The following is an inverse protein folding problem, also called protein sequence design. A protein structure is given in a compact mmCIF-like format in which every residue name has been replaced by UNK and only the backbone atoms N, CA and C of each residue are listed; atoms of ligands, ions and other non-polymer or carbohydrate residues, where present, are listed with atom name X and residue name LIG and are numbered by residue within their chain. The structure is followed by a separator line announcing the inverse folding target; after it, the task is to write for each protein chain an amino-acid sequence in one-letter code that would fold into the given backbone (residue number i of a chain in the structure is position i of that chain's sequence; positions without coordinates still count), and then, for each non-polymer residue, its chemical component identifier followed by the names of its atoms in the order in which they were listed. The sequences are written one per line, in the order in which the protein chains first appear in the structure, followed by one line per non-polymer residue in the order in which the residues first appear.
data_IF_228337410761
#
_entry.id   IF_228337410761
#
_cell.length_a   1.000
_cell.length_b   1.000
_cell.length_c   1.000
_cell.angle_alpha   90.00
_cell.angle_beta   90.00
_cell.angle_gamma   90.00
#
_symmetry.space_group_name_H-M   'P 1'
#
loop_
_entity.id
_entity.type
_entity.pdbx_description
1 polymer ?
#
# COMPACT_ATOMS: atom_id res chain seq x y z
N UNK A 1 16.06 -4.05 -12.75
CA UNK A 1 17.69 -4.02 -12.91
C UNK A 1 18.46 -3.12 -12.27
N UNK A 2 18.62 -2.70 -10.98
CA UNK A 2 19.71 -2.12 -10.38
C UNK A 2 21.35 -2.95 -9.99
N UNK A 3 21.89 -3.07 -10.87
CA UNK A 3 23.34 -3.73 -10.46
C UNK A 3 24.64 -2.76 -10.30
N UNK A 4 25.41 -3.26 -9.73
CA UNK A 4 26.50 -2.09 -8.86
C UNK A 4 27.74 -2.96 -9.19
N UNK A 5 28.08 -2.92 -10.78
CA UNK A 5 29.72 -2.89 -11.29
C UNK A 5 30.15 -1.64 -11.36
N UNK A 6 31.42 -1.38 -10.65
CA UNK A 6 32.19 -0.37 -10.29
C UNK A 6 31.63 1.02 -9.68
N UNK A 7 30.73 1.14 -9.12
CA UNK A 7 30.10 2.55 -8.86
C UNK A 7 28.96 2.88 -9.14
N UNK A 8 28.73 2.41 -10.63
CA UNK A 8 27.75 2.93 -11.48
C UNK A 8 26.25 2.20 -11.26
N UNK A 9 25.07 2.59 -11.36
CA UNK A 9 23.97 1.73 -11.18
C UNK A 9 23.20 2.24 -12.66
N UNK A 10 22.88 0.64 -13.76
CA UNK A 10 22.25 1.11 -14.34
C UNK A 10 20.40 0.84 -14.79
N UNK A 11 20.14 1.63 -15.10
CA UNK A 11 18.40 1.81 -15.40
C UNK A 11 18.04 1.30 -16.08
N UNK A 12 17.72 -0.18 -16.84
CA UNK A 12 16.92 -0.99 -17.72
C UNK A 12 15.35 -1.21 -18.03
N UNK A 13 14.96 -0.48 -18.97
CA UNK A 13 13.02 -0.64 -18.74
C UNK A 13 13.12 -2.21 -19.21
N UNK A 14 12.42 -2.51 -18.25
CA UNK A 14 12.07 -3.75 -18.74
C UNK A 14 10.84 -4.16 -19.16
N UNK A 15 9.12 -3.70 -19.21
CA UNK A 15 8.50 -4.06 -20.43
C UNK A 15 7.60 -2.53 -20.82
N UNK A 16 7.67 -2.24 -21.75
CA UNK A 16 6.23 -1.41 -21.71
C UNK A 16 5.02 -1.48 -21.72
N UNK A 17 3.62 -0.99 -21.45
CA UNK A 17 2.45 -1.66 -21.69
C UNK A 17 1.82 0.21 -22.28
N UNK A 18 1.11 -0.52 -23.90
CA UNK A 18 1.15 0.02 -24.64
C UNK A 18 -0.23 1.47 -24.61
N UNK A 19 -0.83 1.09 -23.38
CA UNK A 19 -1.88 1.84 -23.71
C UNK A 19 -2.64 2.27 -21.97
N UNK A 20 -1.52 1.91 -21.11
CA UNK A 20 -2.03 1.91 -19.69
C UNK A 20 -0.76 2.19 -18.55
N UNK A 21 -1.41 2.96 -17.60
CA UNK A 21 -0.36 3.56 -16.45
C UNK A 21 0.24 2.56 -15.85
N UNK A 22 0.93 2.06 -15.52
CA UNK A 22 1.26 1.26 -14.55
C UNK A 22 1.12 1.85 -13.23
N UNK A 23 0.67 1.46 -12.22
CA UNK A 23 0.58 1.55 -10.74
C UNK A 23 0.95 0.63 -9.71
N UNK A 24 1.43 1.07 -8.25
CA UNK A 24 1.35 0.05 -7.33
C UNK A 24 2.17 -1.48 -8.21
N UNK A 25 3.22 -0.96 -6.88
CA UNK A 25 4.48 -2.70 -7.22
C UNK A 25 4.32 -3.19 -5.67
N UNK A 26 4.70 -4.12 -6.11
CA UNK A 26 4.69 -5.01 -4.42
C UNK A 26 5.81 -6.37 -5.07
N UNK A 27 6.73 -6.58 -4.16
CA UNK A 27 7.36 -7.82 -4.65
C UNK A 27 6.91 -8.97 -3.34
N UNK A 28 6.81 -10.34 -3.65
CA UNK A 28 6.85 -11.25 -2.48
C UNK A 28 8.26 -11.56 -1.38
N UNK A 29 7.89 -11.25 0.00
CA UNK A 29 8.33 -11.52 0.48
C UNK A 29 9.74 -12.54 0.83
N UNK A 30 9.80 -13.83 0.12
CA UNK A 30 10.44 -15.04 0.17
C UNK A 30 10.45 -15.27 -0.83
N UNK A 31 9.87 -15.54 -2.02
CA UNK A 31 9.78 -15.78 -3.39
C UNK A 31 10.41 -15.12 -4.05
N UNK A 32 10.32 -13.80 -4.18
CA UNK A 32 11.07 -12.26 -5.05
C UNK A 32 10.14 -12.55 -6.03
N UNK A 33 8.73 -12.48 -5.90
CA UNK A 33 8.40 -12.69 -7.39
C UNK A 33 7.58 -11.34 -7.37
N UNK A 34 7.48 -10.35 -8.64
CA UNK A 34 6.95 -8.97 -8.48
C UNK A 34 6.15 -8.67 -9.15
N UNK A 35 4.98 -7.80 -8.45
CA UNK A 35 3.61 -8.19 -9.21
C UNK A 35 3.37 -6.44 -9.45
N UNK A 36 2.60 -5.65 -10.61
CA UNK A 36 2.09 -4.89 -10.66
C UNK A 36 0.54 -4.56 -10.99
N UNK A 37 -0.55 -3.44 -10.86
CA UNK A 37 -1.01 -3.06 -11.30
C UNK A 37 -1.20 -1.86 -12.32
N UNK A 38 -1.79 -2.52 -13.20
CA UNK A 38 -2.50 -1.08 -14.21
C UNK A 38 -3.64 -0.24 -14.20
N UNK A 39 -3.50 1.05 -13.98
CA UNK A 39 -5.21 1.98 -13.76
C UNK A 39 -5.86 1.85 -14.79
N UNK A 40 -5.96 1.22 -15.89
CA UNK A 40 -6.93 0.87 -16.79
C UNK A 40 -7.64 -0.24 -16.96
N UNK A 41 -8.64 -0.90 -15.30
CA UNK A 41 -8.95 -1.77 -15.49
C UNK A 41 -8.33 -2.80 -14.16
N UNK A 42 -7.79 -2.05 -13.42
CA UNK A 42 -7.23 -2.93 -11.64
C UNK A 42 -6.85 -4.37 -11.82
N UNK A 43 -6.36 -4.68 -13.25
CA UNK A 43 -5.59 -5.88 -13.39
C UNK A 43 -4.15 -5.87 -12.60
N UNK A 44 -4.32 -6.78 -12.28
CA UNK A 44 -2.76 -7.42 -11.15
C UNK A 44 -2.21 -8.02 -12.16
N UNK A 45 -0.85 -7.91 -12.48
CA UNK A 45 0.20 -8.45 -13.42
C UNK A 45 1.40 -8.77 -12.76
N UNK A 46 2.31 -10.46 -13.07
CA UNK A 46 3.19 -10.97 -12.46
C UNK A 46 4.19 -10.98 -13.97
N UNK A 47 5.50 -10.65 -13.43
CA UNK A 47 6.48 -10.66 -13.97
C UNK A 47 6.92 -12.26 -14.51
N UNK A 48 7.22 -12.55 -15.73
CA UNK A 48 7.72 -14.09 -15.76
C UNK A 48 9.50 -13.83 -16.13
N UNK A 49 10.05 -14.64 -15.64
CA UNK A 49 11.40 -15.07 -16.26
C UNK A 49 12.59 -14.47 -15.57
N UNK A 50 13.77 -14.47 -15.52
CA UNK A 50 14.44 -14.03 -15.01
C UNK A 50 15.06 -12.38 -15.78
N UNK A 51 14.81 -12.22 -16.53
CA UNK A 51 14.66 -10.78 -17.42
C UNK A 51 13.73 -10.22 -17.11
N UNK A 52 12.87 -10.18 -16.88
CA UNK A 52 11.68 -9.20 -16.39
C UNK A 52 10.74 -8.86 -17.45
N UNK A 53 11.38 -9.82 -18.68
CA UNK A 53 10.68 -8.77 -20.08
C UNK A 53 9.43 -9.19 -20.06
N UNK A 54 8.79 -10.05 -20.07
CA UNK A 54 8.03 -10.79 -19.98
C UNK A 54 6.78 -10.49 -18.70
N UNK A 55 5.00 -10.34 -18.98
CA UNK A 55 4.33 -10.52 -18.08
C UNK A 55 2.95 -11.15 -17.90
N UNK A 56 2.55 -11.30 -17.34
CA UNK A 56 1.24 -12.40 -17.44
C UNK A 56 0.01 -11.48 -16.41
N UNK A 57 -1.29 -11.23 -17.24
CA UNK A 57 -2.31 -11.04 -16.12
C UNK A 57 -3.27 -12.26 -15.27
N UNK A 58 -3.20 -11.97 -13.91
CA UNK A 58 -3.65 -12.93 -13.24
C UNK A 58 -5.41 -12.60 -12.70
N UNK A 59 -5.49 -11.31 -12.08
CA UNK A 59 -6.88 -11.41 -11.51
C UNK A 59 -6.86 -9.71 -11.39
N UNK A 60 -8.27 -9.68 -11.74
CA UNK A 60 -9.01 -7.97 -11.60
C UNK A 60 -9.39 -7.71 -10.66
N UNK A 61 -9.16 -6.23 -9.80
CA UNK A 61 -9.92 -6.09 -8.41
C UNK A 61 -11.65 -5.14 -9.40
N UNK A 62 -12.38 -5.81 -8.40
CA UNK A 62 -13.57 -5.46 -8.99
C UNK A 62 -14.15 -4.56 -10.23
N UNK A 63 -13.38 -4.80 -11.31
CA UNK A 63 -13.85 -4.80 -12.81
C UNK A 63 -14.09 -3.42 -13.36
N UNK A 64 -13.41 -2.66 -12.39
CA UNK A 64 -13.45 -1.16 -12.15
C UNK A 64 -12.27 -0.34 -13.35
N UNK A 65 -12.85 0.72 -14.52
CA UNK A 65 -12.07 1.39 -14.81
C UNK A 65 -11.17 2.36 -14.07
N UNK A 66 -10.11 2.86 -14.20
CA UNK A 66 -9.20 3.79 -13.85
C UNK A 66 -9.15 3.85 -12.23
N UNK A 67 -8.67 2.48 -11.85
CA UNK A 67 -8.31 2.64 -10.06
C UNK A 67 -6.91 2.85 -9.93
N UNK A 68 -6.60 3.83 -8.48
CA UNK A 68 -5.91 4.06 -8.56
C UNK A 68 -5.17 3.06 -7.34
N UNK A 69 -3.66 2.80 -6.94
CA UNK A 69 -4.06 1.39 -6.50
C UNK A 69 -2.43 1.57 -5.81
N UNK A 70 -2.10 0.98 -4.46
CA UNK A 70 -1.08 0.71 -4.24
C UNK A 70 -1.12 -1.20 -3.47
N UNK A 71 -0.20 -1.72 -3.78
CA UNK A 71 0.35 -3.14 -3.23
C UNK A 71 1.58 -3.59 -2.17
N UNK A 72 0.99 -3.86 -1.44
CA UNK A 72 1.95 -4.97 -0.10
C UNK A 72 1.93 -6.24 0.08
N UNK A 73 2.69 -7.11 0.32
CA UNK A 73 2.41 -7.65 1.02
C UNK A 73 2.82 -8.26 2.53
N UNK A 74 1.92 -8.89 3.22
CA UNK A 74 1.85 -9.37 4.61
C UNK A 74 3.16 -9.69 4.86
N UNK A 75 3.91 -9.81 5.55
CA UNK A 75 5.34 -10.20 6.10
C UNK A 75 5.21 -11.87 5.75
N UNK A 76 4.42 -12.58 5.97
CA UNK A 76 4.53 -13.73 5.66
C UNK A 76 4.56 -14.12 4.12
N UNK A 77 3.93 -13.36 3.28
CA UNK A 77 3.83 -13.05 2.24
C UNK A 77 2.60 -14.06 1.70
N UNK A 78 1.46 -14.35 2.45
CA UNK A 78 0.30 -15.60 2.37
C UNK A 78 -0.71 -14.39 1.90
N UNK A 79 -1.05 -13.42 1.67
CA UNK A 79 -1.38 -12.27 1.26
C UNK A 79 -0.96 -11.09 0.61
N UNK A 80 -1.83 -10.79 -0.32
CA UNK A 80 -1.30 -9.69 -1.06
C UNK A 80 -2.70 -8.58 -0.61
N UNK A 81 -1.71 -7.13 -0.23
CA UNK A 81 -2.94 -6.43 0.00
C UNK A 81 -2.96 -5.29 -0.76
N UNK A 82 -4.49 -4.82 -1.24
CA UNK A 82 -4.25 -3.70 -2.44
C UNK A 82 -4.97 -2.48 -2.01
N UNK A 83 -4.71 -1.15 -2.13
CA UNK A 83 -5.44 -0.11 -1.83
C UNK A 83 -5.89 0.22 -2.82
N UNK A 84 -6.79 0.42 -2.99
CA UNK A 84 -7.33 1.26 -4.18
C UNK A 84 -7.88 2.66 -3.64
N UNK A 85 -7.03 3.52 -3.67
CA UNK A 85 -7.21 5.08 -3.52
C UNK A 85 -8.25 5.80 -3.59
N UNK A 86 -8.22 5.61 -4.89
CA UNK A 86 -9.41 6.19 -5.37
C UNK A 86 -11.16 6.07 -5.28
N UNK A 87 -11.21 4.72 -4.57
CA UNK A 87 -12.38 4.04 -4.16
C UNK A 87 -12.19 3.93 -2.71
N UNK A 88 -11.25 4.49 -1.75
CA UNK A 88 -11.15 4.38 -0.47
C UNK A 88 -11.33 2.96 0.76
N UNK A 89 -10.68 1.81 -0.41
CA UNK A 89 -11.03 0.52 0.41
C UNK A 89 -9.77 -0.07 0.18
N UNK A 90 -9.36 -1.35 0.63
CA UNK A 90 -8.28 -1.84 0.67
C UNK A 90 -8.79 -3.42 0.52
N UNK A 91 -8.64 -3.80 -0.40
CA UNK A 91 -8.67 -5.90 -0.79
C UNK A 91 -7.49 -6.02 -0.17
N UNK A 92 -7.54 -7.71 0.62
CA UNK A 92 -6.84 -8.28 0.71
C UNK A 92 -7.26 -10.13 -0.30
N UNK A 93 -6.03 -10.88 -0.45
CA UNK A 93 -5.65 -11.21 -1.99
C UNK A 93 -5.27 -12.10 -0.87
N UNK A 94 -5.59 -13.97 -0.84
CA UNK A 94 -4.70 -14.71 -0.27
C UNK A 94 -3.67 -15.20 -1.19
N UNK A 95 -2.60 -15.72 -0.96
CA UNK A 95 -1.65 -15.72 -2.12
C UNK A 95 -0.92 -17.57 -1.26
N UNK A 96 -1.21 -18.25 -2.44
CA UNK A 96 -0.12 -19.55 -2.02
C UNK A 96 1.61 -19.53 -2.73
N UNK A 97 2.50 -19.64 -1.96
CA UNK A 97 3.26 -19.50 -2.20
C UNK A 97 4.04 -20.45 -3.19
N UNK A 98 3.70 -22.33 -2.33
CA UNK A 98 3.67 -23.43 -3.16
C UNK A 98 3.41 -23.70 -4.60
N UNK A 99 2.37 -23.41 -4.87
CA UNK A 99 1.43 -23.07 -6.28
C UNK A 99 1.37 -21.57 -7.10
N UNK A 100 2.28 -20.72 -6.39
CA UNK A 100 2.02 -19.14 -7.11
C UNK A 100 0.72 -19.11 -7.44
N UNK A 101 -0.33 -19.78 -6.80
CA UNK A 101 -1.60 -18.90 -7.16
C UNK A 101 -2.55 -18.18 -6.32
N UNK A 102 -2.94 -17.10 -6.45
CA UNK A 102 -3.98 -16.01 -5.56
C UNK A 102 -5.54 -16.66 -5.82
N UNK A 103 -5.91 -16.55 -4.53
CA UNK A 103 -7.39 -16.86 -4.43
C UNK A 103 -7.78 -15.53 -4.75
N UNK A 104 -9.66 -15.27 -4.71
CA UNK A 104 -10.32 -14.72 -4.77
C UNK A 104 -10.15 -13.57 -3.81
N UNK A 105 -10.16 -12.09 -4.74
CA UNK A 105 -9.97 -10.68 -4.02
C UNK A 105 -11.34 -10.34 -3.17
N UNK A 106 -11.18 -10.31 -1.63
CA UNK A 106 -12.17 -10.08 -0.58
C UNK A 106 -11.77 -8.63 -0.15
N UNK A 107 -12.99 -7.49 0.18
CA UNK A 107 -12.67 -6.35 0.77
C UNK A 107 -12.37 -6.71 2.59
N UNK A 108 -11.82 -6.18 2.67
CA UNK A 108 -10.70 -6.57 3.86
C UNK A 108 -11.17 -4.80 4.62
N UNK A 109 -10.66 -4.13 4.14
CA UNK A 109 -11.07 -2.35 4.94
C UNK A 109 -11.68 -1.24 3.85
N UNK A 110 -12.65 -0.17 4.80
CA UNK A 110 -13.33 0.53 3.90
C UNK A 110 -14.61 0.16 3.19
N UNK A 111 -15.12 0.80 2.29
CA UNK A 111 -16.37 0.90 1.15
C UNK A 111 -16.06 1.61 0.06
N UNK A 112 -16.29 0.36 -0.69
CA UNK A 112 -16.27 0.88 -2.53
C UNK A 112 -16.97 2.49 -2.77
N UNK A 113 -16.23 3.60 -3.04
CA UNK A 113 -16.95 5.14 -3.37
C UNK A 113 -17.54 5.20 -1.79
N UNK A 114 -17.39 4.74 -0.73
CA UNK A 114 -17.83 5.19 0.66
C UNK A 114 -16.21 6.34 1.47
N UNK A 115 -16.28 7.28 1.24
CA UNK A 115 -15.21 8.30 1.44
C UNK A 115 -15.63 8.53 3.15
N UNK A 116 -14.92 8.61 3.98
CA UNK A 116 -15.25 9.01 5.46
C UNK A 116 -13.92 8.79 6.39
N UNK A 117 -14.04 9.22 7.47
CA UNK A 117 -13.18 8.92 8.82
C UNK A 117 -14.09 8.04 9.59
N UNK A 118 -14.07 6.74 9.58
CA UNK A 118 -14.53 6.08 10.93
C UNK A 118 -13.74 4.88 11.38
N UNK A 119 -13.55 4.73 12.61
CA UNK A 119 -13.02 3.67 13.11
C UNK A 119 -13.46 1.94 13.30
N UNK A 120 -13.13 1.35 13.57
CA UNK A 120 -13.66 -0.36 13.74
C UNK A 120 -13.28 -1.15 13.03
N UNK A 121 -14.61 -1.90 12.75
CA UNK A 121 -14.19 -3.09 11.80
C UNK A 121 -14.24 -3.46 10.64
N UNK A 122 -13.13 -3.51 10.10
CA UNK A 122 -12.59 -3.20 8.48
C UNK A 122 -13.71 -2.93 7.42
N UNK A 123 -14.80 -3.83 7.38
CA UNK A 123 -15.56 -2.99 6.44
C UNK A 123 -16.66 -2.20 6.74
N UNK A 124 -16.59 -2.01 8.19
CA UNK A 124 -17.40 -0.97 9.03
C UNK A 124 -16.46 0.44 8.64
N UNK A 125 -14.82 0.36 8.63
CA UNK A 125 -14.22 1.52 8.53
C UNK A 125 -14.72 2.59 7.77
N UNK A 126 -14.19 3.55 7.57
CA UNK A 126 -14.12 4.28 6.42
C UNK A 126 -12.28 5.28 6.50
N UNK A 127 -12.34 5.24 4.93
CA UNK A 127 -10.98 6.18 4.84
C UNK A 127 -10.92 7.39 4.11
N UNK A 128 -10.14 8.12 3.80
CA UNK A 128 -10.46 8.91 2.91
C UNK A 128 -9.19 8.65 1.97
N UNK A 129 -8.53 8.32 0.76
CA UNK A 129 -7.86 8.08 -0.42
C UNK A 129 -7.01 7.74 0.78
N UNK A 130 -7.23 6.41 0.78
CA UNK A 130 -5.89 5.62 1.82
C UNK A 130 -4.28 5.75 0.58
N UNK A 131 -3.18 5.62 1.00
CA UNK A 131 -2.34 5.21 0.00
C UNK A 131 -1.28 3.96 0.55
N UNK A 132 -0.04 4.39 0.38
CA UNK A 132 1.05 3.16 0.17
C UNK A 132 1.24 2.78 2.08
N UNK A 133 0.66 1.42 2.12
CA UNK A 133 0.70 1.20 3.14
C UNK A 133 2.14 0.49 4.11
N UNK A 134 2.52 0.26 5.02
CA UNK A 134 3.69 -0.71 5.42
C UNK A 134 2.84 -1.53 6.71
N UNK A 135 3.63 -3.06 6.63
CA UNK A 135 3.07 -3.65 7.49
C UNK A 135 4.54 -3.52 8.57
N UNK A 136 4.20 -3.86 10.33
CA UNK A 136 5.07 -4.40 11.18
C UNK A 136 5.40 -5.77 10.91
N UNK A 137 6.12 -6.05 12.08
CA UNK A 137 6.53 -7.94 12.72
C UNK A 137 5.59 -8.50 12.88
N UNK A 138 3.96 -7.44 13.92
CA UNK A 138 3.31 -8.27 14.26
C UNK A 138 2.05 -8.53 13.51
N UNK A 139 2.16 -8.23 12.42
CA UNK A 139 1.22 -7.63 10.79
C UNK A 139 0.30 -6.89 11.01
N UNK A 140 0.44 -5.63 12.08
CA UNK A 140 -0.14 -4.53 12.10
C UNK A 140 0.22 -3.96 10.44
N UNK A 141 -0.88 -3.31 9.54
CA UNK A 141 -0.96 -2.61 8.92
C UNK A 141 -1.08 -0.64 9.24
N UNK A 142 -0.10 0.28 8.75
CA UNK A 142 -0.09 1.36 9.08
C UNK A 142 -0.41 1.64 7.50
N UNK A 143 -1.71 2.74 7.19
CA UNK A 143 -2.14 3.20 6.01
C UNK A 143 -1.90 4.60 6.01
N UNK A 144 -1.38 5.58 5.34
CA UNK A 144 -1.60 6.94 5.81
C UNK A 144 -2.76 6.96 4.21
N UNK A 145 -3.41 8.34 5.28
CA UNK A 145 -4.75 8.99 4.56
C UNK A 145 -4.34 10.10 4.39
N UNK A 146 -4.26 10.15 2.53
CA UNK A 146 -4.05 11.46 1.77
C UNK A 146 -5.30 12.47 2.56
N UNK A 147 -6.54 12.14 2.32
CA UNK A 147 -7.42 12.83 2.42
C UNK A 147 -7.65 13.52 3.87
N UNK A 148 -7.41 13.02 4.91
CA UNK A 148 -7.79 12.81 6.03
C UNK A 148 -6.16 13.45 7.13
N UNK A 149 -5.30 13.39 6.47
CA UNK A 149 -3.56 13.58 7.12
C UNK A 149 -3.47 13.03 8.22
N UNK A 150 -4.05 12.03 8.44
CA UNK A 150 -3.70 10.69 9.28
C UNK A 150 -3.32 10.05 8.75
N UNK A 151 -2.34 8.57 9.80
CA UNK A 151 -1.82 7.75 9.61
C UNK A 151 -2.88 6.43 10.54
N UNK A 152 -3.52 5.82 9.72
CA UNK A 152 -4.54 4.39 10.41
C UNK A 152 -3.27 3.36 10.62
N UNK A 153 -3.77 2.77 11.54
CA UNK A 153 -3.47 1.37 12.09
C UNK A 153 -4.26 0.29 11.95
N UNK A 154 -4.20 -0.78 11.04
CA UNK A 154 -5.51 -1.75 11.31
C UNK A 154 -4.42 -3.28 11.11
N UNK A 155 -5.42 -3.57 12.69
CA UNK A 155 -4.33 -5.06 12.82
C UNK A 155 -4.43 -6.12 12.34
N UNK A 156 -4.30 -7.83 12.40
CA UNK A 156 -4.21 -8.91 11.45
C UNK A 156 -5.67 -9.10 11.49
N UNK A 157 -6.62 -8.87 12.54
CA UNK A 157 -8.06 -9.09 12.26
C UNK A 157 -8.91 -8.21 11.70
N UNK A 158 -8.18 -6.79 11.65
CA UNK A 158 -8.94 -6.10 10.32
C UNK A 158 -9.32 -4.85 11.61
N UNK A 159 -9.12 -4.72 12.48
CA UNK A 159 -9.77 -3.56 13.83
C UNK A 159 -8.81 -2.03 13.20
N UNK A 160 -9.38 -1.19 12.74
CA UNK A 160 -9.06 0.10 12.40
C UNK A 160 -9.09 1.05 13.04
N UNK A 161 -7.85 1.69 13.66
CA UNK A 161 -8.02 2.83 14.56
C UNK A 161 -7.06 4.09 14.44
N UNK A 162 -7.25 5.05 14.43
CA UNK A 162 -5.74 6.03 14.30
C UNK A 162 -4.83 5.76 15.05
N UNK A 163 -3.95 5.99 14.50
CA UNK A 163 -2.26 5.63 14.97
C UNK A 163 -2.04 7.22 14.97
N UNK A 164 -1.76 7.94 14.15
CA UNK A 164 -1.20 9.30 14.54
C UNK A 164 -2.10 10.55 13.80
N UNK A 165 -1.62 11.64 13.67
CA UNK A 165 -2.18 12.89 13.13
C UNK A 165 -3.32 13.27 13.68
N UNK A 166 -4.25 14.45 13.41
CA UNK A 166 -5.20 14.93 13.75
C UNK A 166 -6.28 15.16 12.63
N UNK A 167 -7.62 14.01 12.67
CA UNK A 167 -8.26 13.80 11.03
C UNK A 167 -8.27 15.18 10.70
N UNK A 168 -8.36 15.28 9.48
CA UNK A 168 -9.20 16.88 8.59
C UNK A 168 -8.09 17.93 9.12
N UNK A 169 -6.98 17.99 9.62
CA UNK A 169 -6.07 19.42 10.23
C UNK A 169 -4.46 19.02 9.38
N UNK A 170 -4.85 19.44 7.63
CA UNK A 170 -3.17 19.07 7.73
C UNK A 170 -2.86 20.62 8.43
N UNK A 171 -1.05 20.25 8.83
CA UNK A 171 -0.23 20.85 9.21
C UNK A 171 1.27 20.04 9.48
N UNK A 172 1.83 20.77 10.32
CA UNK A 172 3.56 20.12 10.35
C UNK A 172 3.74 20.09 11.72
N UNK A 173 2.97 19.93 12.60
CA UNK A 173 3.27 19.96 14.35
C UNK A 173 3.79 18.58 14.80
N UNK A 174 4.90 18.94 15.27
CA UNK A 174 5.21 17.67 15.64
C UNK A 174 4.95 17.46 17.30
N UNK A 175 5.14 16.24 18.27
CA UNK A 175 4.66 15.94 19.37
C UNK A 175 4.27 14.59 19.39
N UNK A 176 3.15 14.38 20.43
CA UNK A 176 2.16 13.36 20.64
C UNK A 176 1.74 12.75 19.79
N UNK A 177 1.57 11.39 18.85
CA UNK A 177 1.09 10.63 18.03
C UNK A 177 -0.48 11.60 17.90
N UNK A 178 -1.24 11.87 18.44
CA UNK A 178 -2.23 12.21 18.32
C UNK A 178 -2.74 13.74 18.54
N UNK A 179 -1.47 14.59 18.71
CA UNK A 179 -1.31 15.94 18.35
C UNK A 179 -0.71 16.15 17.05
N UNK A 180 -0.05 15.64 16.56
CA UNK A 180 1.08 15.40 15.90
C UNK A 180 0.01 15.40 14.26
N UNK A 181 0.66 16.83 13.35
CA UNK A 181 0.08 16.95 11.87
C UNK A 181 0.95 16.36 11.47
N UNK A 182 0.14 16.45 9.91
CA UNK A 182 0.82 15.81 8.67
C UNK A 182 0.47 16.89 7.33
N UNK A 183 0.09 16.59 6.42
CA UNK A 183 -0.31 17.44 5.20
C UNK A 183 0.03 16.44 4.33
N UNK A 184 -1.19 15.67 3.46
CA UNK A 184 -1.22 14.67 3.10
C UNK A 184 -0.27 13.42 2.88
N UNK A 185 -0.05 13.19 4.14
CA UNK A 185 0.91 11.69 3.68
C UNK A 185 0.64 11.15 2.51
N UNK A 186 2.09 10.64 1.81
CA UNK A 186 1.38 9.55 0.80
C UNK A 186 2.33 8.12 0.79
N UNK A 187 3.22 7.78 1.50
CA UNK A 187 3.68 6.05 2.27
C UNK A 187 4.39 6.34 3.34
N UNK A 188 4.10 5.41 3.90
CA UNK A 188 4.58 4.94 5.17
C UNK A 188 5.80 3.77 4.68
N UNK A 189 6.59 3.70 5.52
CA UNK A 189 7.35 2.71 6.00
C UNK A 189 8.16 1.90 7.55
N UNK A 190 8.18 0.57 7.69
CA UNK A 190 8.07 0.52 8.88
C UNK A 190 9.71 -0.01 8.91
N UNK A 191 10.51 0.50 10.37
CA UNK A 191 12.07 0.05 10.68
C UNK A 191 11.98 -0.59 11.50
N UNK A 192 13.17 -1.33 11.75
CA UNK A 192 13.55 -2.55 12.39
C UNK A 192 12.84 -2.21 14.10
N UNK A 193 12.86 -1.32 14.57
CA UNK A 193 12.56 -0.74 15.99
C UNK A 193 10.95 -0.58 16.08
N UNK A 194 10.03 -0.72 15.25
CA UNK A 194 8.81 -0.49 14.34
C UNK A 194 8.42 0.65 15.05
N UNK A 195 9.29 1.82 14.74
CA UNK A 195 9.58 3.25 14.21
C UNK A 195 8.55 3.30 12.84
N UNK A 196 8.05 4.26 12.35
CA UNK A 196 7.41 4.60 11.06
C UNK A 196 8.50 6.09 10.36
N UNK A 197 8.37 5.44 9.35
CA UNK A 197 8.81 6.67 8.19
C UNK A 197 7.80 7.31 7.14
N UNK A 198 7.53 8.35 7.49
CA UNK A 198 6.22 9.00 7.18
C UNK A 198 6.55 9.99 6.00
N UNK A 199 6.14 9.83 4.98
CA UNK A 199 6.28 10.54 3.12
C UNK A 199 5.41 12.00 3.35
N UNK A 200 5.63 12.78 4.03
CA UNK A 200 4.38 13.99 4.62
C UNK A 200 4.52 15.14 3.48
N UNK A 201 3.90 14.38 2.52
CA UNK A 201 4.34 14.91 0.87
C UNK A 201 3.88 16.75 0.65
N UNK A 202 3.20 17.04 0.88
CA UNK A 202 2.93 18.37 0.77
C UNK A 202 3.38 19.36 2.00
N UNK A 203 4.00 18.41 3.00
CA UNK A 203 5.17 19.67 3.41
C UNK A 203 6.42 19.56 3.41
N UNK A 204 6.65 18.29 1.86
CA UNK A 204 7.64 18.30 2.05
C UNK A 204 9.19 17.37 2.82
N UNK A 205 8.43 16.70 3.64
CA UNK A 205 9.17 16.18 4.60
C UNK A 205 9.55 14.56 5.24
N UNK A 206 10.40 14.28 5.36
CA UNK A 206 10.24 12.39 5.74
C UNK A 206 9.67 12.68 7.66
N UNK A 207 8.86 12.33 8.13
CA UNK A 207 8.71 11.96 9.69
C UNK A 207 9.00 11.20 10.21
N UNK A 208 9.22 10.71 11.17
CA UNK A 208 9.65 9.80 12.32
C UNK A 208 8.68 9.39 13.13
N UNK A 209 7.54 8.47 13.26
CA UNK A 209 6.46 8.27 14.56
C UNK A 209 7.19 7.14 15.42
N UNK A 210 7.56 7.58 16.32
CA UNK A 210 8.15 5.88 17.73
C UNK A 210 7.08 5.97 18.46
N UNK A 211 7.15 4.43 18.96
CA UNK A 211 6.37 3.87 20.14
C UNK A 211 7.10 4.37 21.17
N UNK A 212 7.17 4.86 22.29
CA UNK A 212 7.44 4.93 23.42
C UNK A 212 7.00 3.70 24.27
#
# INVERSE_FOLDING_TARGET
YVTREGGFMDVKGLCKFEKAETQGLAVHPQTGEIFFCNKSGGYIYRFNGPDYEDYEPLFQINRADKIDTRMVFNPEGTALFVVVCNRHCIYKVPYNALTHTFGEPELFAGGWDESGYVNGSGVTARFDNPRQPAFDQDGNMFVPEYGRHTIRKITPTGEVSLYAGLPGQAGFTDGLPEKARFNKPECVTVYLDNSLYVADRDNHLIRRVTVE
#
